data_IF_030756172617
#
_entry.id   IF_030756172617
#
_cell.length_a   1.000
_cell.length_b   1.000
_cell.length_c   1.000
_cell.angle_alpha   90.00
_cell.angle_beta   90.00
_cell.angle_gamma   90.00
#
_symmetry.space_group_name_H-M   'P 1'
#
loop_
_entity.id
_entity.type
_entity.pdbx_description
1 polymer ?
#
# COMPACT_ATOMS: atom_id res chain seq x y z
N UNK A 1 -43.36 7.83 39.54
CA UNK A 1 -41.92 8.41 39.25
C UNK A 1 -41.11 7.01 38.72
N UNK A 2 -41.95 5.64 38.49
CA UNK A 2 -40.94 4.47 38.03
C UNK A 2 -41.10 4.78 36.55
N UNK A 3 -41.91 5.70 35.84
CA UNK A 3 -42.25 5.36 34.10
C UNK A 3 -40.72 6.51 33.76
N UNK A 4 -40.34 7.44 34.31
CA UNK A 4 -39.11 8.63 34.08
C UNK A 4 -37.93 7.69 33.98
N UNK A 5 -37.62 6.60 35.13
CA UNK A 5 -36.88 5.88 35.07
C UNK A 5 -36.12 4.73 33.73
N UNK A 6 -37.41 4.12 33.15
CA UNK A 6 -37.28 3.40 32.01
C UNK A 6 -37.38 3.99 30.85
N UNK A 7 -37.91 5.56 30.67
CA UNK A 7 -37.30 6.21 29.17
C UNK A 7 -35.89 6.77 29.36
N UNK A 8 -35.37 7.25 30.54
CA UNK A 8 -33.96 7.44 30.80
C UNK A 8 -33.04 5.97 30.06
N UNK A 9 -33.29 4.98 30.95
CA UNK A 9 -32.39 4.05 30.82
C UNK A 9 -33.11 3.67 29.18
N UNK A 10 -33.92 3.33 28.48
CA UNK A 10 -33.87 3.33 27.06
C UNK A 10 -32.96 4.25 26.13
N UNK A 11 -33.27 5.67 26.47
CA UNK A 11 -32.32 7.05 25.90
C UNK A 11 -31.00 6.36 25.99
N UNK A 12 -30.67 6.43 27.32
CA UNK A 12 -28.91 5.64 27.70
C UNK A 12 -28.65 4.50 26.84
N UNK A 13 -29.36 3.43 26.54
CA UNK A 13 -29.24 2.59 25.31
C UNK A 13 -29.00 2.73 23.90
N UNK A 14 -30.13 3.48 23.81
CA UNK A 14 -30.02 4.30 22.16
C UNK A 14 -28.49 4.74 22.23
N UNK A 15 -28.10 5.65 23.33
CA UNK A 15 -26.76 6.70 22.83
C UNK A 15 -25.30 5.59 23.06
N UNK A 16 -25.26 4.96 23.81
CA UNK A 16 -24.54 3.43 24.09
C UNK A 16 -24.38 2.72 22.64
N UNK A 17 -25.64 2.27 21.53
CA UNK A 17 -25.39 1.50 20.12
C UNK A 17 -24.92 2.80 19.24
N UNK A 18 -25.17 3.91 18.85
CA UNK A 18 -24.33 5.08 18.12
C UNK A 18 -23.19 5.37 18.71
N UNK A 19 -22.50 4.64 19.48
CA UNK A 19 -21.31 4.91 20.01
C UNK A 19 -20.00 3.80 19.42
N UNK A 20 -21.05 2.77 19.26
CA UNK A 20 -20.17 1.36 19.14
C UNK A 20 -19.90 1.12 17.37
N UNK A 21 -20.32 2.21 16.70
CA UNK A 21 -20.38 1.96 15.21
C UNK A 21 -18.36 2.75 14.83
N UNK A 22 -17.94 2.15 14.84
CA UNK A 22 -16.07 2.98 14.51
C UNK A 22 -16.41 2.03 13.19
N UNK A 23 -15.90 2.65 11.53
CA UNK A 23 -16.12 1.81 10.72
C UNK A 23 -14.63 2.01 10.84
N UNK A 24 -14.06 0.72 10.03
CA UNK A 24 -12.70 0.35 10.15
C UNK A 24 -12.37 1.83 9.06
N UNK A 25 -11.36 2.60 9.56
CA UNK A 25 -10.23 3.43 8.78
C UNK A 25 -9.81 2.90 7.77
N UNK A 26 -9.72 3.22 6.55
CA UNK A 26 -9.59 2.41 5.46
C UNK A 26 -8.02 3.34 4.90
N UNK A 27 -7.21 2.28 5.60
CA UNK A 27 -5.86 3.00 4.84
C UNK A 27 -5.85 2.76 3.46
N UNK A 28 -5.53 4.10 2.95
CA UNK A 28 -5.48 4.81 1.60
C UNK A 28 -3.86 5.33 1.67
N UNK A 29 -3.29 5.11 0.51
CA UNK A 29 -2.34 6.06 0.26
C UNK A 29 -1.98 7.16 -0.09
N UNK A 30 -1.43 8.29 0.32
CA UNK A 30 -1.37 9.28 -0.22
C UNK A 30 0.58 9.60 0.09
N UNK A 31 0.63 10.69 -1.37
CA UNK A 31 1.89 11.02 -1.81
C UNK A 31 2.59 10.60 -3.06
N UNK A 32 4.13 11.29 -3.20
CA UNK A 32 4.38 10.74 -4.43
C UNK A 32 5.53 10.43 -3.97
N UNK A 33 5.46 8.69 -5.02
CA UNK A 33 6.43 7.74 -4.67
C UNK A 33 7.52 8.10 -6.30
N UNK A 34 8.18 8.23 -5.98
CA UNK A 34 9.41 7.73 -6.98
C UNK A 34 10.21 6.78 -7.41
N UNK A 35 10.15 6.20 -8.49
CA UNK A 35 11.18 5.09 -9.08
C UNK A 35 12.24 4.87 -8.83
N UNK A 36 13.00 4.27 -7.71
CA UNK A 36 14.47 4.28 -7.49
C UNK A 36 14.99 3.11 -8.27
N UNK A 37 14.66 1.73 -8.34
CA UNK A 37 14.89 0.78 -9.14
C UNK A 37 13.69 0.16 -9.51
N UNK A 38 14.29 -1.03 -10.66
CA UNK A 38 13.94 -2.42 -11.06
C UNK A 38 14.83 -3.55 -11.05
N UNK A 39 14.73 -4.65 -10.00
CA UNK A 39 15.86 -5.65 -10.57
C UNK A 39 15.22 -6.95 -10.79
N UNK A 40 15.51 -7.75 -11.58
CA UNK A 40 15.04 -8.94 -11.57
C UNK A 40 15.31 -9.77 -13.37
N UNK A 41 14.57 -11.16 -13.33
CA UNK A 41 14.45 -11.67 -14.43
C UNK A 41 15.82 -12.98 -14.08
N UNK A 42 15.63 -14.05 -15.01
CA UNK A 42 16.41 -15.33 -15.92
C UNK A 42 18.17 -14.61 -15.99
N UNK A 43 18.05 -13.30 -16.28
CA UNK A 43 19.72 -12.34 -16.49
C UNK A 43 20.14 -11.43 -15.52
N UNK A 44 19.60 -11.50 -14.29
CA UNK A 44 19.97 -10.28 -13.19
C UNK A 44 19.33 -8.99 -13.50
N UNK A 45 18.99 -8.50 -14.77
CA UNK A 45 18.94 -7.01 -15.05
C UNK A 45 18.43 -6.25 -13.59
N UNK A 46 19.09 -4.79 -14.01
CA UNK A 46 18.88 -3.92 -13.34
C UNK A 46 18.92 -2.66 -13.65
N UNK A 47 17.33 -1.87 -13.61
CA UNK A 47 16.80 -0.57 -14.32
C UNK A 47 17.05 0.50 -13.22
N UNK A 48 17.70 1.60 -12.76
CA UNK A 48 17.39 3.00 -12.27
C UNK A 48 16.84 4.49 -13.78
N UNK A 49 16.62 5.16 -12.97
CA UNK A 49 16.13 6.17 -13.82
C UNK A 49 17.49 6.33 -14.81
N UNK A 50 18.52 6.79 -13.64
CA UNK A 50 19.50 7.43 -14.16
C UNK A 50 20.03 6.10 -15.84
N UNK A 51 20.06 5.09 -15.70
CA UNK A 51 20.25 3.82 -16.58
C UNK A 51 19.46 4.40 -17.72
N UNK A 52 18.12 4.40 -17.62
CA UNK A 52 17.47 4.25 -18.54
C UNK A 52 16.66 6.00 -19.09
N UNK A 53 17.47 6.64 -18.81
CA UNK A 53 17.63 8.27 -19.15
C UNK A 53 15.70 8.98 -18.90
N UNK A 54 14.80 8.17 -18.05
CA UNK A 54 13.86 8.83 -17.61
C UNK A 54 13.57 8.77 -15.91
N UNK A 55 12.35 9.81 -15.89
CA UNK A 55 12.06 10.05 -14.06
C UNK A 55 10.57 9.27 -14.21
N UNK A 56 10.13 8.07 -13.36
CA UNK A 56 8.78 8.04 -13.00
C UNK A 56 8.12 8.13 -11.90
N UNK A 57 6.87 8.53 -11.63
CA UNK A 57 6.64 8.68 -10.36
C UNK A 57 4.77 8.13 -10.53
N UNK A 58 4.34 7.85 -9.01
CA UNK A 58 3.05 7.75 -8.92
C UNK A 58 2.53 8.49 -7.74
N UNK A 59 1.46 9.52 -7.91
CA UNK A 59 1.15 10.20 -7.12
C UNK A 59 -0.27 9.36 -6.39
N UNK A 60 -0.38 8.99 -4.83
CA UNK A 60 -1.54 8.87 -4.65
C UNK A 60 -2.08 9.54 -3.99
N UNK A 61 -3.50 9.76 -4.16
CA UNK A 61 -4.57 10.42 -3.54
C UNK A 61 -5.72 10.00 -3.19
N UNK A 62 -5.75 9.47 -2.07
CA UNK A 62 -6.61 8.44 -1.19
C UNK A 62 -7.31 7.06 -2.57
N UNK A 63 -8.78 6.62 -2.55
CA UNK A 63 -8.44 5.38 -3.67
C UNK A 63 -7.79 5.96 -5.30
N UNK A 64 -7.09 6.64 -5.47
CA UNK A 64 -6.41 7.22 -6.80
C UNK A 64 -5.17 7.18 -7.23
N UNK A 65 -4.66 7.07 -8.00
CA UNK A 65 -3.14 6.65 -8.46
C UNK A 65 -3.09 8.08 -9.62
N UNK A 66 -2.05 8.57 -10.52
CA UNK A 66 -1.84 8.83 -11.06
C UNK A 66 -0.25 8.68 -11.84
N UNK A 67 0.13 7.77 -12.36
CA UNK A 67 1.51 7.73 -12.60
C UNK A 67 2.46 8.56 -14.10
N UNK A 68 3.30 9.17 -13.87
CA UNK A 68 3.97 10.15 -14.79
C UNK A 68 5.23 9.46 -15.03
N UNK A 69 5.31 9.96 -16.44
CA UNK A 69 6.78 9.81 -16.95
C UNK A 69 7.64 10.71 -17.39
N UNK A 70 8.67 11.49 -17.11
CA UNK A 70 9.21 12.56 -17.33
C UNK A 70 8.88 13.78 -17.34
N UNK A 71 8.04 13.93 -15.88
CA UNK A 71 6.74 14.56 -15.48
C UNK A 71 5.69 14.61 -16.40
N UNK A 72 4.98 13.77 -17.26
CA UNK A 72 4.00 13.98 -18.03
C UNK A 72 2.99 12.63 -17.58
N UNK A 73 1.73 12.73 -17.10
CA UNK A 73 0.76 12.13 -16.97
C UNK A 73 0.95 11.00 -17.91
N UNK A 74 0.86 9.59 -17.79
CA UNK A 74 0.76 8.80 -18.57
C UNK A 74 -0.79 8.27 -18.65
N UNK A 75 -0.94 7.55 -17.32
CA UNK A 75 -2.58 7.13 -16.23
C UNK A 75 -2.44 7.83 -15.19
N UNK A 76 -4.45 7.79 -14.98
CA UNK A 76 -4.57 7.64 -13.68
C UNK A 76 -5.64 6.52 -13.95
N UNK A 77 -6.47 6.33 -12.40
CA UNK A 77 -7.18 5.69 -12.31
C UNK A 77 -7.24 5.49 -10.38
N UNK A 78 -8.38 4.03 -10.49
CA UNK A 78 -8.07 3.62 -9.00
C UNK A 78 -7.45 2.47 -8.78
N UNK A 79 -7.13 2.31 -7.47
CA UNK A 79 -6.01 1.33 -6.99
C UNK A 79 -6.76 0.79 -5.78
N UNK A 80 -7.12 -0.57 -5.74
CA UNK A 80 -7.30 -1.49 -4.28
C UNK A 80 -6.28 -2.06 -3.51
N UNK A 81 -5.74 -1.84 -2.36
CA UNK A 81 -4.82 -2.51 -1.20
C UNK A 81 -5.27 -3.88 -0.83
N UNK A 82 -4.91 -4.92 -1.30
CA UNK A 82 -5.28 -5.98 -0.46
C UNK A 82 -4.12 -6.25 0.73
N UNK A 83 -4.18 -6.20 1.99
CA UNK A 83 -3.66 -6.79 3.34
C UNK A 83 -3.65 -8.35 3.49
N UNK A 84 -2.36 -8.45 2.64
CA UNK A 84 -2.39 -10.44 3.15
C UNK A 84 -1.59 -10.33 4.36
N UNK A 85 -1.68 -10.37 6.01
CA UNK A 85 -1.63 -10.50 7.08
C UNK A 85 -1.02 -12.39 7.22
N UNK A 86 0.28 -12.53 6.56
CA UNK A 86 0.86 -13.60 6.61
C UNK A 86 1.07 -13.73 8.23
N UNK A 87 0.37 -13.61 9.10
CA UNK A 87 0.84 -14.54 10.86
C UNK A 87 1.17 -16.00 10.26
N UNK A 88 2.38 -15.85 10.07
CA UNK A 88 3.38 -17.02 10.45
C UNK A 88 4.11 -16.41 11.21
N UNK A 89 3.62 -17.12 12.44
CA UNK A 89 3.91 -17.61 14.06
C UNK A 89 5.22 -18.32 14.11
N UNK A 90 6.16 -17.59 13.37
CA UNK A 90 7.47 -18.27 13.90
C UNK A 90 7.92 -18.47 15.22
N UNK A 91 7.08 -19.89 16.15
CA UNK A 91 7.65 -19.54 17.48
C UNK A 91 9.09 -20.24 17.32
N UNK A 92 9.59 -19.14 18.10
CA UNK A 92 11.40 -19.83 18.32
C UNK A 92 11.27 -20.44 19.59
N UNK A 93 11.05 -21.45 19.66
CA UNK A 93 11.08 -22.72 21.17
C UNK A 93 12.44 -22.20 21.73
N UNK A 94 12.85 -20.92 22.50
CA UNK A 94 13.97 -21.17 22.91
C UNK A 94 14.39 -19.69 23.57
N UNK A 95 14.38 -18.67 22.51
CA UNK A 95 15.82 -17.74 23.28
C UNK A 95 15.01 -16.38 22.80
N UNK A 96 15.04 -15.72 23.65
CA UNK A 96 15.20 -13.59 23.63
C UNK A 96 14.12 -13.11 22.86
N UNK A 97 13.61 -11.85 23.64
CA UNK A 97 12.46 -11.01 23.53
C UNK A 97 13.30 -10.14 22.54
N UNK A 98 13.59 -10.48 21.33
CA UNK A 98 13.83 -9.70 20.11
C UNK A 98 12.47 -9.09 19.41
N UNK A 99 12.52 -7.91 18.74
CA UNK A 99 11.52 -6.77 18.07
C UNK A 99 10.68 -7.65 17.13
N UNK A 100 9.59 -8.03 17.13
CA UNK A 100 8.93 -8.85 16.14
C UNK A 100 8.73 -7.94 14.49
N UNK A 101 9.36 -8.64 13.80
CA UNK A 101 9.23 -8.01 12.23
C UNK A 101 8.19 -8.62 11.78
N UNK A 102 6.58 -7.88 12.09
CA UNK A 102 5.62 -8.32 10.95
C UNK A 102 6.09 -7.73 9.72
N UNK A 103 5.96 -9.03 9.02
CA UNK A 103 6.00 -8.61 7.69
C UNK A 103 4.45 -8.75 7.04
N UNK A 104 3.97 -7.59 6.72
CA UNK A 104 2.76 -7.15 6.11
C UNK A 104 2.55 -6.86 4.71
N UNK A 105 2.35 -8.14 4.02
CA UNK A 105 2.25 -7.62 2.06
C UNK A 105 1.01 -6.99 1.71
N UNK A 106 1.68 -5.97 1.23
CA UNK A 106 0.72 -4.92 0.34
C UNK A 106 0.67 -5.76 -0.85
N UNK A 107 -0.36 -6.05 -1.56
CA UNK A 107 -0.61 -6.22 -2.71
C UNK A 107 -1.72 -4.98 -3.38
N UNK A 108 -1.54 -4.02 -4.33
CA UNK A 108 -1.43 -3.37 -5.13
C UNK A 108 -2.71 -4.29 -6.50
N UNK A 109 -4.23 -3.81 -6.38
CA UNK A 109 -4.86 -4.24 -7.78
C UNK A 109 -4.85 -2.79 -8.36
N UNK A 110 -3.99 -3.49 -9.95
CA UNK A 110 -4.57 -2.50 -10.65
C UNK A 110 -5.25 -3.55 -11.70
N UNK A 111 -5.91 -2.89 -12.56
CA UNK A 111 -6.67 -3.79 -13.88
C UNK A 111 -5.60 -4.24 -14.84
N UNK A 112 -5.74 -5.16 -15.75
CA UNK A 112 -4.92 -5.11 -16.44
C UNK A 112 -4.36 -4.28 -17.61
N UNK A 113 -5.30 -3.05 -18.08
CA UNK A 113 -5.31 -1.95 -18.65
C UNK A 113 -4.33 -1.10 -18.35
N UNK A 114 -4.42 -0.87 -17.23
CA UNK A 114 -3.85 0.28 -16.16
C UNK A 114 -2.36 -0.36 -16.53
N UNK A 115 -2.25 -1.41 -15.89
CA UNK A 115 -0.97 -2.74 -15.86
C UNK A 115 -0.05 -2.38 -17.14
N UNK A 116 -0.81 -2.86 -18.05
CA UNK A 116 -0.60 -3.02 -19.79
C UNK A 116 0.00 -1.18 -20.12
N UNK A 117 -0.59 -0.24 -19.94
CA UNK A 117 -0.38 1.09 -20.38
C UNK A 117 1.04 1.71 -19.11
N UNK A 118 1.44 1.13 -18.31
CA UNK A 118 2.53 1.67 -17.20
C UNK A 118 4.13 0.81 -18.32
N UNK A 119 3.00 -0.01 -18.26
CA UNK A 119 4.37 -1.36 -19.06
C UNK A 119 4.75 -1.00 -20.26
N UNK A 120 3.92 -0.71 -21.22
CA UNK A 120 3.92 -0.01 -22.46
C UNK A 120 4.81 1.39 -22.04
N UNK A 121 4.37 2.38 -21.73
CA UNK A 121 5.02 4.12 -21.20
C UNK A 121 7.11 3.48 -20.52
N UNK A 122 6.90 2.71 -20.27
CA UNK A 122 8.41 1.59 -19.82
C UNK A 122 8.95 1.38 -20.07
N UNK A 123 8.36 0.66 -21.59
CA UNK A 123 9.41 -0.16 -22.47
C UNK A 123 9.25 -1.74 -22.06
N UNK A 124 8.22 -1.87 -20.20
CA UNK A 124 8.05 -2.95 -19.98
C UNK A 124 8.96 -3.32 -18.59
N UNK A 125 10.06 -2.18 -18.70
CA UNK A 125 10.76 -1.89 -17.12
C UNK A 125 10.34 -1.45 -16.18
N UNK A 126 8.90 -1.23 -15.85
CA UNK A 126 8.26 -1.30 -14.84
C UNK A 126 6.83 -1.83 -14.75
N UNK A 127 6.67 -2.75 -13.97
CA UNK A 127 4.95 -3.85 -13.67
C UNK A 127 4.78 -3.79 -12.55
N UNK A 128 3.41 -3.33 -12.14
CA UNK A 128 2.79 -3.20 -10.86
C UNK A 128 1.95 -3.70 -10.76
N UNK A 129 1.81 -5.10 -11.78
CA UNK A 129 0.93 -5.55 -11.67
C UNK A 129 -0.19 -6.86 -10.77
N UNK A 130 1.06 -7.28 -10.32
CA UNK A 130 0.82 -8.58 -9.46
C UNK A 130 2.19 -8.91 -8.10
N UNK A 131 2.82 -7.91 -7.82
CA UNK A 131 3.54 -7.82 -6.83
C UNK A 131 3.12 -7.78 -5.85
N UNK A 132 4.21 -8.71 -4.73
CA UNK A 132 4.02 -8.64 -3.44
C UNK A 132 5.23 -7.62 -2.83
N UNK A 133 4.63 -6.88 -1.99
CA UNK A 133 5.71 -5.49 -1.57
C UNK A 133 5.87 -5.83 -0.37
N UNK A 134 7.56 -6.13 -0.45
CA UNK A 134 8.06 -5.71 1.25
C UNK A 134 8.35 -4.91 1.23
N UNK A 135 7.20 -4.04 2.20
CA UNK A 135 7.78 -3.06 2.67
C UNK A 135 7.91 -3.28 4.46
N UNK A 136 9.00 -3.27 4.63
CA UNK A 136 9.68 -3.23 5.90
C UNK A 136 9.07 -1.70 6.24
N UNK A 137 7.93 -1.58 7.32
CA UNK A 137 7.91 -0.23 7.71
C UNK A 137 8.39 -0.35 9.03
N UNK A 138 9.67 -0.56 9.11
CA UNK A 138 10.70 -0.17 9.95
C UNK A 138 10.84 1.86 9.84
N UNK A 139 9.83 1.77 11.04
CA UNK A 139 9.94 3.66 11.70
C UNK A 139 11.13 4.42 10.68
N UNK A 140 10.68 5.26 9.68
CA UNK A 140 11.01 6.50 9.28
C UNK A 140 10.07 7.71 8.67
N UNK A 141 9.67 8.63 9.41
CA UNK A 141 9.50 9.99 9.35
C UNK A 141 10.00 10.64 8.47
N UNK A 142 10.66 9.30 7.16
CA UNK A 142 11.24 9.79 5.84
C UNK A 142 10.02 10.60 4.88
N UNK A 143 10.25 11.70 4.70
CA UNK A 143 9.59 12.45 3.71
C UNK A 143 9.63 12.13 2.31
N UNK A 144 9.65 11.21 2.22
CA UNK A 144 9.70 10.72 0.73
C UNK A 144 9.83 8.93 0.38
N UNK A 145 8.50 9.15 0.10
CA UNK A 145 8.12 7.28 -0.28
C UNK A 145 8.86 7.01 -1.24
N UNK A 146 10.18 5.54 -1.17
CA UNK A 146 10.68 5.22 -2.29
C UNK A 146 9.82 3.63 -2.90
N UNK A 147 9.64 4.22 -3.91
CA UNK A 147 9.38 2.96 -5.10
C UNK A 147 10.52 1.99 -5.32
N UNK A 148 10.59 1.48 -4.55
CA UNK A 148 11.81 -0.03 -4.89
C UNK A 148 10.54 -0.95 -5.74
N UNK A 149 10.67 -1.45 -7.00
CA UNK A 149 10.54 -2.56 -7.38
C UNK A 149 11.41 -3.89 -7.18
N UNK A 150 11.20 -4.95 -6.08
CA UNK A 150 11.70 -6.19 -5.91
C UNK A 150 11.22 -7.20 -6.84
N UNK A 151 11.53 -7.76 -7.86
CA UNK A 151 11.40 -8.61 -8.76
C UNK A 151 11.40 -8.95 -10.16
N UNK A 152 11.82 -9.50 -10.88
CA UNK A 152 11.69 -10.57 -12.51
C UNK A 152 12.67 -11.60 -11.77
#
# INVERSE_FOLDING_TARGET
MERISKIATLLLLLVLLASACSKPEKKELSGTWRWACTSGGIGGWYYTPESEGFEAEIVFKGSQFTFYKNGKKVISGSYHIDYDVDETYYTNKGETDEPFYSWFNIRFHLTEAQCKKMSEATDGKISLCWHKYLATLGYSEAEGEVLSFCEA
#
